data_IF_019792556390
#
_entry.id   IF_019792556390
#
_cell.length_a   1.000
_cell.length_b   1.000
_cell.length_c   1.000
_cell.angle_alpha   90.00
_cell.angle_beta   90.00
_cell.angle_gamma   90.00
#
_symmetry.space_group_name_H-M   'P 1'
#
loop_
_entity.id
_entity.type
_entity.pdbx_description
1 polymer ?
#
# COMPACT_ATOMS: atom_id res chain seq x y z
N UNK A 1 0.05 -6.16 4.17
CA UNK A 1 1.52 -6.15 4.87
C UNK A 1 1.54 -4.19 4.91
N UNK A 2 1.67 -4.18 6.38
CA UNK A 2 1.24 -2.62 6.11
C UNK A 2 2.53 -2.18 7.35
N UNK A 3 3.12 -1.09 6.53
CA UNK A 3 4.14 -0.51 7.23
C UNK A 3 3.77 -0.10 8.73
N UNK A 4 4.94 0.17 9.95
CA UNK A 4 4.44 -0.02 11.28
C UNK A 4 4.15 1.58 11.50
N UNK A 5 3.68 2.81 10.89
CA UNK A 5 3.42 4.25 11.36
C UNK A 5 2.27 4.17 12.04
N UNK A 6 2.22 5.63 13.34
CA UNK A 6 1.53 5.64 14.04
C UNK A 6 0.29 5.17 13.79
N UNK A 7 -0.57 6.00 12.37
CA UNK A 7 -1.74 5.29 12.87
C UNK A 7 -1.86 3.86 11.69
N UNK A 8 -1.13 3.11 11.43
CA UNK A 8 -1.19 1.82 11.58
C UNK A 8 -1.73 0.82 12.48
N UNK A 9 -0.48 1.11 13.59
CA UNK A 9 0.04 0.47 14.66
C UNK A 9 -1.27 0.95 15.80
N UNK A 10 -2.41 1.88 15.93
CA UNK A 10 -3.19 2.33 16.82
C UNK A 10 -4.05 1.10 17.16
N UNK A 11 -4.22 1.43 18.59
CA UNK A 11 -4.80 0.25 19.56
C UNK A 11 -6.42 -0.03 18.73
N UNK A 12 -6.98 0.39 18.18
CA UNK A 12 -8.34 0.53 17.55
C UNK A 12 -8.19 -0.22 16.00
N UNK A 13 -7.11 -0.14 15.43
CA UNK A 13 -6.53 -0.57 14.23
C UNK A 13 -6.28 -2.27 14.29
N UNK A 14 -5.15 -1.87 15.25
CA UNK A 14 -4.68 -3.73 15.63
C UNK A 14 -6.12 -4.51 16.13
N UNK A 15 -6.58 -4.03 17.26
CA UNK A 15 -8.52 -4.39 17.32
C UNK A 15 -9.03 -5.17 16.65
N UNK A 16 -9.38 -4.13 15.24
CA UNK A 16 -10.21 -4.45 14.08
C UNK A 16 -9.47 -5.95 13.68
N UNK A 17 -8.17 -5.43 13.10
CA UNK A 17 -7.32 -6.38 12.33
C UNK A 17 -7.38 -7.82 12.72
N UNK A 18 -7.04 -7.97 14.10
CA UNK A 18 -6.96 -9.09 15.12
C UNK A 18 -8.11 -9.75 15.24
N UNK A 19 -9.29 -8.70 15.01
CA UNK A 19 -10.96 -9.49 14.65
C UNK A 19 -10.84 -10.16 13.01
N UNK A 20 -10.31 -9.22 12.32
CA UNK A 20 -10.98 -9.85 11.02
C UNK A 20 -10.08 -10.96 10.00
N UNK A 21 -8.52 -10.69 10.81
CA UNK A 21 -7.31 -11.81 10.16
C UNK A 21 -6.60 -12.23 10.86
N UNK A 22 -6.61 -12.59 12.59
CA UNK A 22 -6.17 -13.25 13.87
C UNK A 22 -4.74 -12.78 13.82
N UNK A 23 -4.43 -13.08 14.92
CA UNK A 23 -3.07 -12.63 15.37
C UNK A 23 -1.89 -13.08 14.50
N UNK A 24 -1.65 -14.52 14.13
CA UNK A 24 -1.05 -15.28 13.24
C UNK A 24 -0.76 -14.77 11.54
N UNK A 25 -1.73 -13.79 10.90
CA UNK A 25 -1.74 -13.66 9.45
C UNK A 25 -1.46 -12.22 9.11
N UNK A 26 -1.30 -11.05 10.65
CA UNK A 26 -0.70 -10.00 10.50
C UNK A 26 0.86 -9.94 10.50
N UNK A 27 1.24 -9.11 9.32
CA UNK A 27 2.66 -8.59 10.10
C UNK A 27 2.41 -7.36 9.59
N UNK A 28 3.01 -6.90 11.04
CA UNK A 28 3.18 -5.44 11.35
C UNK A 28 3.33 -5.58 12.67
N UNK A 29 4.03 -3.76 13.16
CA UNK A 29 4.58 -3.67 14.39
C UNK A 29 3.65 -4.10 15.53
N UNK A 30 4.54 -5.00 16.26
CA UNK A 30 4.06 -5.43 17.71
C UNK A 30 2.50 -6.49 17.51
N UNK A 31 3.07 -6.96 16.68
CA UNK A 31 2.16 -8.54 16.30
C UNK A 31 3.38 -9.43 16.13
N UNK A 32 2.44 -10.47 16.50
CA UNK A 32 3.77 -11.90 16.84
C UNK A 32 5.22 -12.25 15.51
N UNK A 33 4.37 -11.90 13.90
CA UNK A 33 5.10 -11.45 13.04
C UNK A 33 5.36 -10.12 13.27
N UNK A 34 6.63 -9.57 13.13
CA UNK A 34 7.09 -8.15 13.55
C UNK A 34 7.61 -7.85 11.74
N UNK A 35 7.19 -6.83 11.15
CA UNK A 35 7.71 -6.24 10.29
C UNK A 35 8.68 -5.46 10.67
N UNK A 36 9.86 -5.50 9.99
CA UNK A 36 11.28 -4.79 10.28
C UNK A 36 11.09 -3.25 9.75
N UNK A 37 11.49 -2.31 11.14
CA UNK A 37 11.27 -0.25 10.97
C UNK A 37 11.92 0.26 10.00
N UNK A 38 11.41 1.09 9.04
CA UNK A 38 11.76 1.08 7.69
C UNK A 38 12.54 0.80 6.75
N UNK A 39 11.89 -0.37 5.81
CA UNK A 39 12.01 -1.41 5.14
C UNK A 39 10.65 -1.30 4.13
N UNK A 40 10.85 0.35 3.38
CA UNK A 40 9.87 0.63 2.40
C UNK A 40 10.35 -0.18 1.23
N UNK A 41 11.71 -0.76 1.00
CA UNK A 41 12.06 -1.76 -0.26
C UNK A 41 11.80 -3.12 0.13
N UNK A 42 10.79 -3.63 1.17
CA UNK A 42 10.55 -4.83 1.38
C UNK A 42 8.88 -4.68 1.30
N UNK A 43 8.19 -3.93 0.61
CA UNK A 43 6.81 -4.00 0.00
C UNK A 43 6.65 -3.76 -0.91
N UNK A 44 6.61 -4.84 -1.81
CA UNK A 44 5.73 -5.04 -2.96
C UNK A 44 5.53 -3.30 -3.84
N UNK A 45 4.45 -3.19 -2.98
CA UNK A 45 3.44 -1.86 -3.11
C UNK A 45 4.44 -0.67 -3.51
N UNK A 46 5.20 -0.49 -2.07
CA UNK A 46 6.33 0.71 -2.42
C UNK A 46 7.27 0.82 -3.07
N UNK A 47 7.70 -0.39 -3.35
CA UNK A 47 8.64 -0.31 -4.74
C UNK A 47 8.31 -0.53 -6.03
N UNK A 48 7.72 -1.36 -6.42
CA UNK A 48 6.83 -1.58 -7.92
C UNK A 48 5.61 -0.52 -8.05
N UNK A 49 4.55 -0.70 -7.60
CA UNK A 49 3.30 -0.25 -7.76
C UNK A 49 3.41 1.85 -7.57
N UNK A 50 3.75 1.71 -6.54
CA UNK A 50 4.09 3.59 -6.85
C UNK A 50 4.93 4.69 -7.72
N UNK A 51 6.07 3.39 -7.89
CA UNK A 51 7.01 3.47 -8.88
C UNK A 51 6.52 3.83 -10.41
N UNK A 52 6.29 2.79 -10.60
CA UNK A 52 5.09 2.22 -11.97
C UNK A 52 3.95 3.66 -11.88
N UNK A 53 3.28 3.70 -10.87
CA UNK A 53 2.13 4.78 -11.02
C UNK A 53 2.42 6.31 -11.47
N UNK A 54 3.52 6.71 -10.09
CA UNK A 54 3.96 7.97 -10.58
C UNK A 54 4.74 8.18 -12.10
N UNK A 55 5.27 7.34 -12.36
CA UNK A 55 5.78 7.45 -13.94
C UNK A 55 5.19 7.86 -14.52
N UNK A 56 4.02 6.82 -15.12
CA UNK A 56 2.83 6.83 -15.73
C UNK A 56 1.66 8.02 -15.65
N UNK A 57 1.22 8.20 -14.36
CA UNK A 57 0.02 8.84 -13.83
C UNK A 57 0.60 10.71 -14.47
N UNK A 58 2.01 10.97 -13.98
CA UNK A 58 2.41 12.04 -13.90
C UNK A 58 3.00 12.59 -15.52
N UNK A 59 2.94 11.59 -16.42
CA UNK A 59 3.69 12.13 -17.80
C UNK A 59 3.40 13.22 -18.58
N UNK A 60 2.26 13.55 -17.75
CA UNK A 60 2.21 15.06 -18.62
C UNK A 60 1.12 15.92 -17.32
N UNK A 61 0.99 17.32 -17.59
CA UNK A 61 -0.08 18.19 -16.70
C UNK A 61 -1.47 17.67 -16.41
N UNK A 62 -1.69 17.56 -15.27
CA UNK A 62 -2.91 17.28 -14.57
C UNK A 62 -3.80 18.57 -14.24
N UNK A 63 -4.62 18.86 -14.82
CA UNK A 63 -5.55 19.79 -14.67
C UNK A 63 -6.33 19.40 -14.15
N UNK A 64 -7.01 18.93 -12.64
CA UNK A 64 -7.44 18.34 -11.91
C UNK A 64 -7.62 17.44 -10.95
N UNK A 65 -8.17 17.38 -9.63
CA UNK A 65 -9.09 15.82 -8.83
C UNK A 65 -9.14 14.86 -9.67
N UNK A 66 -9.85 15.28 -10.40
CA UNK A 66 -11.12 14.34 -11.16
C UNK A 66 -10.09 13.35 -12.24
N UNK A 67 -9.48 14.09 -12.89
CA UNK A 67 -8.37 13.72 -13.94
C UNK A 67 -7.27 12.75 -13.23
N UNK A 68 -6.58 13.47 -12.60
CA UNK A 68 -6.10 12.75 -11.41
C UNK A 68 -6.32 11.10 -11.45
N UNK A 69 -7.69 10.94 -10.42
CA UNK A 69 -8.17 9.84 -10.25
C UNK A 69 -8.70 9.04 -11.64
N UNK A 70 -9.19 9.99 -12.26
CA UNK A 70 -9.57 8.53 -13.33
C UNK A 70 -7.87 8.29 -13.90
N UNK A 71 -7.11 8.61 -14.18
CA UNK A 71 -5.49 8.10 -14.20
C UNK A 71 -5.10 7.27 -13.44
N UNK A 72 -5.38 7.46 -12.49
CA UNK A 72 -4.81 6.38 -11.42
C UNK A 72 -5.82 5.12 -11.59
N UNK A 73 -6.65 5.33 -11.71
CA UNK A 73 -7.76 3.80 -11.97
C UNK A 73 -7.63 3.24 -13.77
N UNK A 74 -7.58 4.19 -14.33
CA UNK A 74 -7.68 3.62 -15.76
C UNK A 74 -5.91 2.59 -15.53
N UNK A 75 -4.84 3.34 -14.99
CA UNK A 75 -3.02 2.99 -15.23
C UNK A 75 -4.00 1.59 -13.70
N UNK A 76 -4.48 1.38 -13.24
CA UNK A 76 -4.03 0.32 -12.18
C UNK A 76 -4.96 -0.85 -12.82
N UNK A 77 -6.24 -0.41 -13.63
CA UNK A 77 -6.54 -1.53 -14.48
C UNK A 77 -6.49 -2.27 -15.73
N UNK A 78 -4.85 -1.85 -15.94
CA UNK A 78 -4.01 -1.99 -17.06
C UNK A 78 -2.90 -2.65 -16.54
N UNK A 79 -2.83 -2.75 -15.14
CA UNK A 79 -1.97 -4.06 -14.54
C UNK A 79 -2.68 -5.11 -14.90
N UNK A 80 -1.89 -6.25 -15.43
CA UNK A 80 -2.28 -7.46 -15.59
C UNK A 80 -1.53 -8.30 -14.44
N UNK A 81 -2.29 -9.87 -14.33
CA UNK A 81 -1.63 -10.95 -13.43
C UNK A 81 -0.19 -11.10 -14.00
N UNK A 82 -0.07 -11.54 -14.78
CA UNK A 82 1.44 -11.80 -15.27
C UNK A 82 2.68 -10.38 -14.85
N UNK A 83 1.82 -9.41 -14.56
CA UNK A 83 3.18 -8.40 -14.01
C UNK A 83 3.27 -8.03 -12.37
N UNK A 84 2.30 -8.78 -11.81
CA UNK A 84 1.68 -8.80 -9.90
C UNK A 84 2.56 -10.13 -9.97
#
# INVERSE_FOLDING_TARGET
MQDGVPPHIATPVKQLLNLHFGNDRIISRYFPKAWPPRSPDLNPFNIWLWGYLKDVVYRGPIANLAELKSRITQHIHNITTETL
#
